data_IF_181093019887
#
_entry.id   IF_181093019887
#
_cell.length_a   1.000
_cell.length_b   1.000
_cell.length_c   1.000
_cell.angle_alpha   90.00
_cell.angle_beta   90.00
_cell.angle_gamma   90.00
#
_symmetry.space_group_name_H-M   'P 1'
#
loop_
_entity.id
_entity.type
_entity.pdbx_description
1 polymer ?
#
# COMPACT_ATOMS: atom_id res chain seq x y z
N UNK A 1 -28.22 -24.10 21.56
CA UNK A 1 -27.87 -22.35 21.24
C UNK A 1 -26.71 -22.27 20.78
N UNK A 2 -26.61 -22.54 19.23
CA UNK A 2 -25.53 -22.83 18.79
C UNK A 2 -25.09 -20.97 18.61
N UNK A 3 -23.96 -20.25 19.15
CA UNK A 3 -23.92 -18.82 18.70
C UNK A 3 -22.70 -19.71 17.60
N UNK A 4 -23.20 -19.40 15.86
CA UNK A 4 -22.84 -18.68 15.49
C UNK A 4 -22.08 -17.36 15.68
N UNK A 5 -20.84 -17.57 15.72
CA UNK A 5 -20.37 -16.37 15.09
C UNK A 5 -20.47 -16.00 13.79
N UNK A 6 -20.67 -14.70 13.62
CA UNK A 6 -20.81 -13.82 12.50
C UNK A 6 -19.06 -13.82 12.11
N UNK A 7 -18.38 -14.55 11.48
CA UNK A 7 -17.02 -13.96 11.16
C UNK A 7 -17.57 -12.63 10.58
N UNK A 8 -17.51 -11.71 11.12
CA UNK A 8 -17.14 -10.72 10.62
C UNK A 8 -16.60 -9.90 9.21
N UNK A 9 -17.85 -10.16 7.95
CA UNK A 9 -17.59 -11.06 6.86
C UNK A 9 -16.36 -9.72 6.25
N UNK A 10 -15.51 -10.14 5.64
CA UNK A 10 -14.47 -9.34 5.31
C UNK A 10 -14.71 -8.29 4.14
N UNK A 11 -14.76 -6.74 4.57
CA UNK A 11 -15.31 -5.84 3.68
C UNK A 11 -14.03 -5.84 2.74
N UNK A 12 -14.45 -6.20 1.65
CA UNK A 12 -13.25 -5.66 -0.02
C UNK A 12 -13.37 -3.95 -0.13
N UNK A 13 -12.03 -3.61 -0.22
CA UNK A 13 -12.17 -2.07 -0.35
C UNK A 13 -12.64 -1.82 -1.55
N UNK A 14 -13.02 -0.53 -1.48
CA UNK A 14 -13.80 -0.21 -3.04
C UNK A 14 -12.74 0.54 -3.96
N UNK A 15 -12.59 0.73 -5.31
CA UNK A 15 -12.03 1.15 -6.01
C UNK A 15 -11.86 2.75 -5.61
N UNK A 16 -12.75 3.11 -5.26
CA UNK A 16 -12.49 4.51 -4.78
C UNK A 16 -11.19 4.63 -3.23
N UNK A 17 -12.13 3.78 -2.50
CA UNK A 17 -10.99 3.68 -1.26
C UNK A 17 -9.53 3.17 -1.75
N UNK A 18 -9.46 2.73 -2.55
CA UNK A 18 -7.64 1.96 -3.05
C UNK A 18 -7.57 3.61 -3.75
N UNK A 19 -7.72 4.14 -4.59
CA UNK A 19 -7.63 5.15 -5.42
C UNK A 19 -7.28 6.40 -4.47
N UNK A 20 -8.52 6.83 -3.56
CA UNK A 20 -7.66 7.28 -1.89
C UNK A 20 -6.75 7.06 -1.73
N UNK A 21 -6.32 5.69 -1.23
CA UNK A 21 -5.09 5.07 -0.72
C UNK A 21 -4.12 5.32 -1.28
N UNK A 22 -4.05 5.12 -2.74
CA UNK A 22 -2.86 5.49 -3.29
C UNK A 22 -2.50 6.59 -3.70
N UNK A 23 -3.64 7.86 -3.73
CA UNK A 23 -2.71 9.31 -3.69
C UNK A 23 -2.17 9.82 -2.40
N UNK A 24 -2.78 9.06 -0.97
CA UNK A 24 -1.96 9.17 0.40
C UNK A 24 -0.74 8.43 0.59
N UNK A 25 -0.54 6.96 -0.30
CA UNK A 25 1.07 6.82 -0.28
C UNK A 25 1.64 7.57 -1.35
N UNK A 26 1.37 8.22 -2.30
CA UNK A 26 2.11 8.88 -3.33
C UNK A 26 2.74 10.12 -2.41
N UNK A 27 2.04 10.81 -1.87
CA UNK A 27 2.10 12.23 -0.93
C UNK A 27 3.20 11.34 0.12
N UNK A 28 3.06 10.52 1.02
CA UNK A 28 3.27 9.81 2.02
C UNK A 28 5.29 9.63 1.26
N UNK A 29 5.49 8.97 0.53
CA UNK A 29 6.40 8.89 -0.37
C UNK A 29 7.49 8.98 -0.54
N UNK A 30 6.89 11.03 -1.33
CA UNK A 30 7.57 11.94 -1.76
C UNK A 30 8.26 12.48 -0.55
N UNK A 31 7.41 12.64 0.86
CA UNK A 31 7.74 13.01 1.87
C UNK A 31 8.81 12.22 2.33
N UNK A 32 8.58 11.12 2.16
CA UNK A 32 9.86 9.73 2.77
C UNK A 32 11.16 10.12 2.12
N UNK A 33 11.13 10.16 1.04
CA UNK A 33 12.67 10.73 0.04
C UNK A 33 13.21 11.82 -0.20
N UNK A 34 12.36 13.06 -0.30
CA UNK A 34 12.79 14.36 0.17
C UNK A 34 12.16 15.35 1.13
N UNK A 35 12.49 16.40 1.16
CA UNK A 35 12.14 17.44 2.51
C UNK A 35 10.99 17.45 1.32
N UNK A 36 9.30 18.14 2.31
CA UNK A 36 8.60 18.33 1.77
C UNK A 36 8.52 19.38 0.87
N UNK A 37 8.73 19.49 -0.59
CA UNK A 37 8.69 20.99 -1.09
C UNK A 37 7.27 21.56 -1.05
N UNK A 38 7.41 22.98 -1.56
CA UNK A 38 5.88 23.80 -1.27
C UNK A 38 5.04 23.38 -1.87
N UNK A 39 5.51 22.89 -3.28
CA UNK A 39 4.71 22.24 -4.53
C UNK A 39 4.03 20.84 -3.38
N UNK A 40 4.65 19.81 -2.93
CA UNK A 40 3.94 18.80 -2.63
C UNK A 40 3.14 19.34 -1.05
N UNK A 41 2.79 20.30 -0.93
CA UNK A 41 1.91 21.03 0.57
C UNK A 41 0.49 21.31 -0.74
N UNK A 42 0.64 22.36 -1.40
CA UNK A 42 -0.05 22.86 -2.50
C UNK A 42 -0.96 21.25 -3.22
N UNK A 43 -0.15 20.67 -3.80
CA UNK A 43 -1.04 19.29 -4.56
C UNK A 43 -2.07 18.57 -3.15
N UNK A 44 -1.10 18.72 -2.20
CA UNK A 44 -1.88 17.74 -1.10
C UNK A 44 -3.15 18.66 -0.66
N UNK A 45 -3.03 19.75 -0.65
CA UNK A 45 -4.44 20.40 -0.03
C UNK A 45 -4.91 21.14 -1.33
N UNK A 46 -5.02 21.38 -2.12
CA UNK A 46 -5.60 21.58 -3.65
C UNK A 46 -6.65 20.42 -3.53
N UNK A 47 -6.09 19.42 -3.64
CA UNK A 47 -6.80 18.46 -3.78
C UNK A 47 -7.24 17.84 -2.95
N UNK A 48 -7.15 17.99 -1.77
CA UNK A 48 -7.56 17.17 -0.14
C UNK A 48 -7.23 16.12 -0.36
N UNK A 49 -5.96 15.90 -0.17
CA UNK A 49 -5.37 14.84 -0.40
C UNK A 49 -5.17 13.97 1.26
N UNK A 50 -5.36 15.30 1.91
CA UNK A 50 -4.59 15.22 3.61
C UNK A 50 -5.68 14.55 4.55
N UNK A 51 -7.14 14.31 3.37
CA UNK A 51 -8.42 13.64 3.67
C UNK A 51 -8.15 12.09 4.12
N UNK A 52 -7.24 12.10 3.26
CA UNK A 52 -7.17 10.26 2.77
C UNK A 52 -5.69 9.46 3.92
N UNK A 53 -5.10 10.60 4.46
CA UNK A 53 -4.28 10.02 5.47
C UNK A 53 -4.55 8.85 6.41
N UNK A 54 -3.78 8.40 6.76
CA UNK A 54 -3.99 7.60 8.48
C UNK A 54 -3.28 8.65 9.76
N UNK A 55 -3.55 8.03 10.45
CA UNK A 55 -3.31 9.08 11.37
C UNK A 55 -2.24 8.87 11.58
N UNK A 56 -1.23 8.27 11.49
CA UNK A 56 0.14 8.39 11.71
C UNK A 56 0.62 8.76 10.17
N UNK A 57 0.28 9.08 9.40
CA UNK A 57 0.50 9.49 7.98
C UNK A 57 0.50 10.98 8.69
N UNK A 58 -0.82 11.30 8.76
CA UNK A 58 -0.64 12.77 9.01
C UNK A 58 0.15 13.61 10.08
N UNK A 59 0.67 12.95 11.05
CA UNK A 59 1.39 12.70 12.01
C UNK A 59 2.63 13.35 11.31
N UNK A 60 3.21 11.97 10.55
CA UNK A 60 4.47 12.65 9.66
C UNK A 60 4.56 13.58 8.88
N UNK A 61 3.39 13.49 8.22
CA UNK A 61 3.47 14.70 6.89
C UNK A 61 2.86 16.06 7.21
N UNK A 62 2.22 16.15 8.56
CA UNK A 62 2.59 17.87 8.99
C UNK A 62 3.45 17.92 9.87
N UNK A 63 4.23 17.26 10.50
CA UNK A 63 5.33 17.48 11.41
C UNK A 63 6.28 18.78 11.02
N UNK A 64 6.57 19.61 11.32
CA UNK A 64 7.51 20.76 11.48
C UNK A 64 8.87 20.22 11.97
N UNK A 65 9.06 18.77 12.32
CA UNK A 65 10.07 18.48 13.08
C UNK A 65 10.56 17.67 11.69
N UNK A 66 12.07 17.99 11.41
CA UNK A 66 12.96 17.00 10.53
C UNK A 66 12.69 15.53 10.91
N UNK A 67 11.69 14.55 10.10
CA UNK A 67 11.55 13.22 10.48
C UNK A 67 12.82 12.27 10.77
N UNK A 68 12.65 11.57 11.59
CA UNK A 68 14.13 10.33 12.17
C UNK A 68 14.42 9.41 10.62
N UNK A 69 15.43 9.28 11.04
CA UNK A 69 15.93 8.10 9.54
C UNK A 69 14.83 7.44 9.38
N UNK A 70 14.83 6.63 10.72
CA UNK A 70 14.35 5.29 11.40
C UNK A 70 12.48 5.43 10.58
N UNK A 71 12.05 6.42 10.80
CA UNK A 71 10.62 7.06 9.99
C UNK A 71 10.47 7.48 8.80
N UNK A 72 11.51 8.00 7.99
CA UNK A 72 11.94 8.03 6.56
C UNK A 72 12.20 6.57 6.10
N UNK A 73 12.76 6.15 6.71
CA UNK A 73 12.93 4.30 6.10
C UNK A 73 11.70 3.69 6.45
N UNK A 74 11.00 3.76 7.35
CA UNK A 74 9.78 2.99 7.30
C UNK A 74 8.57 3.50 6.46
N UNK A 75 8.33 4.72 5.95
CA UNK A 75 7.20 5.30 5.19
C UNK A 75 8.15 5.33 2.97
N UNK A 76 9.38 5.24 3.33
CA UNK A 76 9.49 4.75 2.37
C UNK A 76 9.25 3.47 1.23
N UNK A 77 9.62 2.27 2.49
CA UNK A 77 8.86 1.04 2.35
C UNK A 77 7.19 1.13 1.76
N UNK A 78 6.69 2.45 2.51
CA UNK A 78 4.95 2.36 1.77
C UNK A 78 5.10 2.41 0.35
N UNK A 79 6.21 3.12 -0.55
CA UNK A 79 6.44 2.69 -1.66
C UNK A 79 5.50 1.31 -2.82
N UNK A 80 5.84 0.38 -1.64
CA UNK A 80 5.84 -1.05 -2.01
C UNK A 80 4.70 -1.38 -2.13
N UNK A 81 3.92 -0.90 -0.95
CA UNK A 81 2.37 -1.09 -0.54
C UNK A 81 1.45 -0.77 -1.68
N UNK A 82 1.69 0.86 -2.21
CA UNK A 82 1.03 1.05 -3.65
C UNK A 82 1.18 -0.10 -4.49
N UNK A 83 2.17 -0.64 -5.38
CA UNK A 83 2.73 -1.37 -6.17
C UNK A 83 0.86 -2.79 -5.94
N UNK A 84 0.50 -3.10 -4.90
CA UNK A 84 -0.56 -3.88 -5.13
C UNK A 84 -1.96 -3.19 -5.53
N UNK A 85 -1.82 -1.57 -4.64
CA UNK A 85 -2.86 -0.62 -5.55
C UNK A 85 -2.89 -0.32 -6.92
N UNK A 86 -2.32 -0.36 -7.04
CA UNK A 86 -1.67 0.28 -8.67
C UNK A 86 -2.15 -0.78 -9.54
N UNK A 87 -2.11 -2.19 -9.21
CA UNK A 87 -2.03 -3.64 -10.20
C UNK A 87 -3.70 -3.26 -9.90
N UNK A 88 -4.28 -3.57 -8.45
CA UNK A 88 -5.69 -3.67 -8.65
C UNK A 88 -6.24 -2.27 -9.25
N UNK A 89 -6.28 -1.18 -9.55
CA UNK A 89 -6.57 -0.18 -10.14
C UNK A 89 -6.45 -0.62 -12.00
N UNK A 90 -5.67 -1.36 -12.43
CA UNK A 90 -5.58 -1.87 -13.80
C UNK A 90 -4.46 -0.94 -14.35
N UNK A 91 -3.75 -0.56 -13.18
CA UNK A 91 -2.32 0.17 -13.95
C UNK A 91 -0.80 -0.85 -14.33
N UNK A 92 -1.05 -2.17 -14.45
CA UNK A 92 -0.68 -3.11 -15.16
C UNK A 92 -0.89 -4.28 -14.99
N UNK A 93 -0.45 -5.26 -15.85
CA UNK A 93 -1.18 -6.70 -15.78
C UNK A 93 -0.97 -7.62 -14.86
N UNK A 94 0.28 -7.69 -14.53
CA UNK A 94 1.24 -8.36 -13.42
C UNK A 94 1.62 -8.22 -12.17
N UNK A 95 1.47 -8.02 -10.85
CA UNK A 95 2.60 -8.14 -9.98
C UNK A 95 4.40 -8.02 -10.18
N UNK A 96 5.16 -6.87 -10.11
CA UNK A 96 6.19 -7.30 -10.53
C UNK A 96 6.87 -8.33 -9.61
N UNK A 97 8.03 -8.81 -9.77
CA UNK A 97 9.09 -9.28 -8.81
C UNK A 97 9.06 -9.23 -7.57
N UNK A 98 9.08 -9.93 -6.46
CA UNK A 98 9.44 -9.36 -5.42
C UNK A 98 11.13 -9.94 -4.81
N UNK A 99 11.94 -9.94 -5.82
CA UNK A 99 13.27 -9.27 -5.62
C UNK A 99 14.02 -8.33 -5.71
N UNK A 100 13.23 -7.24 -6.06
CA UNK A 100 13.67 -5.82 -6.39
C UNK A 100 12.35 -4.69 -6.18
N UNK A 101 13.06 -3.63 -6.10
CA UNK A 101 11.69 -2.04 -5.54
C UNK A 101 11.49 -1.81 -6.60
N UNK A 102 9.82 -1.40 -7.06
CA UNK A 102 9.26 -0.97 -8.02
C UNK A 102 9.14 0.30 -8.19
N UNK A 103 9.25 1.22 -9.19
CA UNK A 103 9.47 2.24 -9.09
C UNK A 103 7.87 2.81 -9.54
N UNK A 104 7.04 3.68 -8.42
CA UNK A 104 5.49 3.97 -8.76
C UNK A 104 5.54 5.13 -9.94
N UNK A 105 6.62 5.91 -10.13
CA UNK A 105 6.71 6.86 -10.94
C UNK A 105 6.62 6.25 -12.74
N UNK A 106 6.41 5.03 -12.78
CA UNK A 106 6.90 4.29 -13.96
C UNK A 106 5.48 3.57 -14.63
N UNK A 107 4.40 3.82 -13.67
CA UNK A 107 2.93 3.64 -14.36
C UNK A 107 2.00 4.68 -14.66
N UNK A 108 1.95 4.69 -16.27
CA UNK A 108 0.85 5.59 -16.54
C UNK A 108 -0.23 5.88 -15.31
N UNK A 109 -1.24 5.29 -14.74
CA UNK A 109 -2.16 5.64 -13.57
C UNK A 109 -1.35 6.88 -12.97
N UNK A 110 -0.14 6.41 -11.92
CA UNK A 110 0.70 7.96 -11.29
C UNK A 110 0.63 8.70 -11.59
N UNK A 111 1.29 8.74 -13.10
CA UNK A 111 0.90 10.34 -13.91
C UNK A 111 -0.41 10.68 -14.07
N UNK A 112 -1.67 9.91 -14.19
CA UNK A 112 -2.68 10.43 -14.24
C UNK A 112 -3.28 11.20 -12.60
N UNK A 113 -3.06 9.95 -11.58
CA UNK A 113 -3.44 10.80 -9.94
C UNK A 113 -2.50 11.85 -9.76
N UNK A 114 -0.96 12.09 -10.11
CA UNK A 114 -0.37 13.23 -10.09
C UNK A 114 -1.33 14.34 -10.74
N UNK A 115 -1.25 14.52 -12.18
CA UNK A 115 -1.62 15.52 -13.02
C UNK A 115 -3.31 15.60 -12.77
N UNK A 116 -3.93 14.57 -12.30
CA UNK A 116 -5.23 15.38 -12.14
C UNK A 116 -6.31 14.20 -11.25
N UNK A 117 -5.64 14.23 -9.75
CA UNK A 117 -6.34 13.50 -9.30
C UNK A 117 -8.14 13.24 -9.10
N UNK A 118 -8.71 14.41 -9.78
CA UNK A 118 -10.20 14.37 -9.51
C UNK A 118 -10.50 13.51 -10.97
N UNK A 119 -10.24 13.43 -12.03
CA UNK A 119 -10.11 12.56 -13.52
C UNK A 119 -9.91 11.17 -12.49
N UNK A 120 -8.43 11.13 -12.06
CA UNK A 120 -8.32 9.70 -11.82
C UNK A 120 -9.22 9.50 -10.61
N UNK A 121 -9.23 10.12 -9.38
CA UNK A 121 -10.64 9.22 -8.36
C UNK A 121 -12.40 8.74 -9.46
N UNK A 122 -12.23 9.35 -10.63
CA UNK A 122 -13.80 9.23 -11.45
C UNK A 122 -13.30 8.07 -12.38
N UNK A 123 -12.04 8.31 -12.99
CA UNK A 123 -11.43 7.12 -13.83
C UNK A 123 -11.51 5.84 -13.62
N UNK A 124 -11.52 5.24 -12.19
CA UNK A 124 -10.68 3.87 -11.81
C UNK A 124 -11.46 2.86 -11.74
N UNK A 125 -11.52 1.53 -11.97
CA UNK A 125 -12.05 0.50 -12.10
C UNK A 125 -11.16 -0.47 -11.48
N UNK A 126 -11.70 -1.31 -10.21
CA UNK A 126 -10.94 -2.12 -9.54
C UNK A 126 -11.37 -3.62 -10.59
N UNK A 127 -10.02 -4.28 -10.52
CA UNK A 127 -10.01 -5.89 -10.68
C UNK A 127 -10.94 -6.36 -9.89
N UNK A 128 -11.33 -7.72 -10.31
CA UNK A 128 -12.48 -8.51 -9.59
C UNK A 128 -11.82 -9.08 -8.18
N UNK A 129 -12.77 -9.03 -7.15
CA UNK A 129 -12.17 -9.73 -5.90
C UNK A 129 -11.29 -11.12 -5.74
N UNK A 130 -11.79 -11.98 -6.90
CA UNK A 130 -11.26 -12.95 -7.14
C UNK A 130 -9.54 -13.16 -7.28
N UNK A 131 -9.55 -12.13 -8.32
CA UNK A 131 -8.15 -11.65 -8.72
C UNK A 131 -7.45 -11.02 -7.67
N UNK A 132 -7.76 -11.00 -6.87
CA UNK A 132 -7.60 -9.53 -5.52
C UNK A 132 -7.33 -11.07 -4.33
N UNK A 133 -8.08 -11.19 -3.96
CA UNK A 133 -7.81 -12.67 -3.28
C UNK A 133 -6.76 -13.57 -3.72
N UNK A 134 -6.91 -13.72 -4.96
CA UNK A 134 -5.52 -14.96 -5.26
C UNK A 134 -4.14 -14.22 -5.30
N UNK A 135 -4.25 -13.20 -5.48
CA UNK A 135 -2.93 -12.38 -5.37
C UNK A 135 -2.50 -12.31 -3.96
N UNK A 136 -3.40 -12.03 -2.96
CA UNK A 136 -3.43 -12.06 -1.41
C UNK A 136 -2.55 -13.13 -0.85
N UNK A 137 -3.51 -14.66 -1.58
CA UNK A 137 -3.06 -15.99 -0.79
C UNK A 137 -1.86 -15.97 -1.53
N UNK A 138 -1.63 -15.96 -2.75
CA UNK A 138 -0.04 -16.11 -3.11
C UNK A 138 1.08 -15.25 -2.47
N UNK A 139 0.98 -13.79 -2.18
CA UNK A 139 1.69 -12.98 -1.53
C UNK A 139 1.74 -13.51 0.51
N UNK A 140 0.83 -14.25 0.93
CA UNK A 140 0.90 -14.82 2.31
C UNK A 140 1.60 -16.13 1.91
N UNK A 141 1.03 -16.91 1.21
CA UNK A 141 2.44 -17.88 0.98
C UNK A 141 4.04 -17.60 1.22
N UNK A 142 4.07 -16.46 -0.15
CA UNK A 142 5.61 -15.88 0.39
C UNK A 142 5.98 -15.47 1.33
N UNK A 143 5.25 -14.74 1.83
CA UNK A 143 5.46 -14.24 3.33
C UNK A 143 5.79 -14.91 4.28
N UNK A 144 4.83 -16.09 4.47
CA UNK A 144 5.19 -17.17 5.08
C UNK A 144 6.68 -17.65 5.01
N UNK A 145 7.27 -17.94 3.35
CA UNK A 145 8.45 -18.52 3.12
C UNK A 145 9.72 -17.82 3.85
N UNK A 146 9.28 -16.45 4.09
CA UNK A 146 10.30 -15.53 4.83
C UNK A 146 10.22 -15.72 5.84
N UNK A 147 9.10 -15.89 6.63
CA UNK A 147 9.19 -16.09 8.12
C UNK A 147 9.52 -17.71 8.27
N UNK A 148 9.36 -18.76 7.81
CA UNK A 148 9.86 -20.01 7.82
C UNK A 148 11.77 -20.02 7.75
N UNK A 149 12.37 -19.09 6.85
CA UNK A 149 13.90 -18.89 6.73
C UNK A 149 13.65 -18.17 8.10
N UNK A 150 13.38 -17.18 8.49
CA UNK A 150 13.41 -16.50 9.47
C UNK A 150 13.82 -17.24 11.30
N UNK A 151 12.51 -17.77 10.72
CA UNK A 151 12.29 -18.51 12.47
C UNK A 151 13.69 -19.93 12.95
N UNK A 152 13.37 -20.72 11.26
CA UNK A 152 14.60 -21.90 11.12
C UNK A 152 15.88 -21.19 10.88
N UNK A 153 16.44 -19.67 10.75
CA UNK A 153 17.87 -19.71 10.06
C UNK A 153 18.33 -20.52 8.77
N UNK A 154 17.04 -20.56 7.99
CA UNK A 154 17.65 -20.91 6.45
C UNK A 154 17.92 -20.34 6.09
N UNK A 155 18.30 -20.73 4.22
CA UNK A 155 18.90 -19.06 3.35
C UNK A 155 17.65 -18.82 3.26
N UNK A 156 17.58 -17.48 3.06
CA UNK A 156 16.70 -16.60 2.65
C UNK A 156 16.57 -16.97 1.36
N UNK A 157 15.21 -17.42 0.44
CA UNK A 157 14.66 -17.56 -1.00
C UNK A 157 15.86 -16.11 -1.61
N UNK A 158 16.26 -16.89 -2.93
CA UNK A 158 17.11 -15.09 -3.49
C UNK A 158 15.95 -14.73 -3.99
N UNK A 159 15.05 -15.00 -4.77
CA UNK A 159 13.54 -14.51 -5.48
C UNK A 159 12.60 -13.94 -4.28
N UNK A 160 13.16 -13.63 -2.91
CA UNK A 160 12.54 -12.93 -1.87
C UNK A 160 13.02 -11.64 -1.11
N UNK A 161 13.08 -10.65 -1.56
CA UNK A 161 13.14 -9.35 -0.56
C UNK A 161 11.81 -9.61 0.54
N UNK A 162 12.54 -9.48 1.97
CA UNK A 162 11.68 -9.98 3.58
C UNK A 162 10.59 -8.21 3.49
N UNK A 163 11.35 -7.29 2.94
CA UNK A 163 10.61 -5.71 3.37
C UNK A 163 9.38 -5.98 1.81
N UNK A 164 9.96 -5.98 0.81
CA UNK A 164 9.13 -5.84 -0.38
C UNK A 164 7.97 -7.16 -0.26
N UNK A 165 8.17 -8.09 0.00
CA UNK A 165 7.17 -8.95 0.51
C UNK A 165 5.92 -8.85 1.53
N UNK A 166 7.01 -8.18 3.01
CA UNK A 166 5.68 -7.40 3.65
C UNK A 166 4.74 -6.68 3.05
N UNK A 167 5.44 -5.28 2.68
CA UNK A 167 4.68 -4.36 2.47
C UNK A 167 3.43 -4.72 1.04
N UNK A 168 4.20 -5.58 0.02
CA UNK A 168 3.04 -5.96 -0.95
C UNK A 168 1.71 -6.59 0.12
N UNK A 169 2.40 -7.72 0.88
CA UNK A 169 1.34 -8.41 1.48
C UNK A 169 0.03 -7.67 2.05
N UNK A 170 0.71 -6.43 3.13
CA UNK A 170 0.22 -5.63 3.53
C UNK A 170 -0.95 -4.65 2.88
N UNK A 171 -0.35 -4.41 1.54
CA UNK A 171 -1.73 -3.79 1.07
C UNK A 171 -2.72 -4.96 0.40
N UNK A 172 -2.35 -5.74 -0.06
CA UNK A 172 -3.26 -7.06 -0.47
C UNK A 172 -3.96 -7.54 0.78
N UNK A 173 -3.86 -7.55 1.98
CA UNK A 173 -4.88 -7.93 3.04
C UNK A 173 -5.85 -7.40 3.33
N UNK A 174 -5.44 -5.50 3.12
CA UNK A 174 -6.19 -4.28 3.13
C UNK A 174 -6.89 -4.39 2.00
N UNK A 175 -6.23 -4.75 1.06
CA UNK A 175 -7.10 -4.52 -0.30
C UNK A 175 -8.84 -5.60 0.16
N UNK A 176 -8.17 -6.88 0.53
CA UNK A 176 -9.48 -7.88 0.86
C UNK A 176 -10.18 -7.62 1.70
N UNK A 177 -10.00 -6.94 3.02
CA UNK A 177 -10.74 -6.44 3.98
C UNK A 177 -10.21 -6.56 4.78
N UNK A 178 -8.84 -6.67 5.62
CA UNK A 178 -8.82 -6.96 6.67
C UNK A 178 -7.98 -5.54 7.10
N UNK A 179 -8.16 -5.27 8.43
CA UNK A 179 -7.95 -3.91 9.48
C UNK A 179 -9.08 -3.18 8.94
N UNK A 180 -9.50 -2.62 10.28
CA UNK A 180 -10.30 -1.35 10.10
C UNK A 180 -10.00 -0.06 9.12
N UNK A 181 -8.34 0.06 9.24
CA UNK A 181 -7.43 1.24 9.10
C UNK A 181 -6.73 0.80 8.43
N UNK A 182 -5.88 2.00 7.43
CA UNK A 182 -4.60 1.55 6.85
C UNK A 182 -3.26 1.11 8.08
N UNK A 183 -3.51 1.96 9.18
CA UNK A 183 -2.44 1.63 10.21
C UNK A 183 -2.23 0.60 11.03
N UNK A 184 -3.26 -0.31 10.84
CA UNK A 184 -3.69 -1.66 11.51
C UNK A 184 -4.49 -3.29 10.90
N UNK A 185 -3.68 -3.48 10.08
CA UNK A 185 -3.78 -4.30 9.20
C UNK A 185 -3.26 -5.96 9.32
N UNK A 186 -3.73 -6.34 10.02
CA UNK A 186 -3.14 -7.52 10.47
C UNK A 186 -2.71 -8.80 9.58
N UNK A 187 -1.22 -8.40 9.40
CA UNK A 187 -0.31 -9.53 9.09
C UNK A 187 0.42 -10.59 9.40
N UNK A 188 -0.81 -11.19 10.28
CA UNK A 188 0.10 -12.61 11.19
C UNK A 188 0.43 -13.85 10.00
N UNK A 189 1.23 -14.56 10.15
CA UNK A 189 1.87 -15.68 9.54
C UNK A 189 2.91 -16.71 10.28
#
# INVERSE_FOLDING_TARGET
MDEIFEEDAQKPRSAKDVAERLLALMAITSRAFEDVAEQSLSWVKENKIDLYFSSEEKSFYFSQIKPRDKDRTNFSWRLEAAIPLIWALGGMETLPPLTESAKISDYEITNLAYDNPQKFLASVELRSNAEIEEAESEHYNQHWRVRDAQLFKKPMPVELDPSIVYERRYALSWLVGYGDDWDNVPTDT
#
